data_IF_148579780142
#
_entry.id   IF_148579780142
#
_cell.length_a   1.000
_cell.length_b   1.000
_cell.length_c   1.000
_cell.angle_alpha   90.00
_cell.angle_beta   90.00
_cell.angle_gamma   90.00
#
_symmetry.space_group_name_H-M   'P 1'
#
loop_
_entity.id
_entity.type
_entity.pdbx_description
1 polymer ?
#
# COMPACT_ATOMS: atom_id res chain seq x y z
N UNK A 1 -17.88 -9.01 0.19
CA UNK A 1 -17.35 -9.88 0.73
C UNK A 1 -15.55 -9.36 -0.06
N UNK A 2 -14.54 -10.19 0.15
CA UNK A 2 -13.12 -9.97 0.23
C UNK A 2 -12.77 -9.94 -2.13
N UNK A 3 -12.32 -9.41 -2.33
CA UNK A 3 -11.92 -9.38 -3.72
C UNK A 3 -10.43 -9.49 -3.44
N UNK A 4 -10.22 -11.07 -3.36
CA UNK A 4 -8.80 -11.20 -3.34
C UNK A 4 -7.73 -11.21 -4.98
N UNK A 5 -8.68 -10.92 -6.01
CA UNK A 5 -7.70 -10.43 -6.92
C UNK A 5 -7.96 -8.59 -7.08
N UNK A 6 -8.16 -8.07 -6.48
CA UNK A 6 -8.13 -6.89 -6.40
C UNK A 6 -6.77 -6.76 -5.24
N UNK A 7 -6.86 -7.15 -4.07
CA UNK A 7 -5.28 -7.53 -3.09
C UNK A 7 -4.33 -7.85 -4.14
N UNK A 8 -4.66 -9.51 -4.55
CA UNK A 8 -3.62 -9.36 -5.58
C UNK A 8 -2.33 -8.68 -6.85
N UNK A 9 -4.05 -8.11 -6.91
CA UNK A 9 -2.80 -6.92 -8.03
C UNK A 9 -2.48 -5.53 -7.36
N UNK A 10 -2.95 -5.06 -6.13
CA UNK A 10 -2.02 -3.93 -5.46
C UNK A 10 -1.17 -4.88 -5.16
N UNK A 11 -0.69 -5.84 -4.56
CA UNK A 11 0.68 -6.81 -4.42
C UNK A 11 1.33 -6.71 -5.98
N UNK A 12 1.19 -6.67 -6.85
CA UNK A 12 1.85 -6.76 -8.10
C UNK A 12 2.09 -5.00 -8.56
N UNK A 13 1.28 -4.36 -8.19
CA UNK A 13 1.64 -2.90 -8.37
C UNK A 13 3.07 -2.38 -7.42
N UNK A 14 2.77 -2.87 -5.83
CA UNK A 14 3.59 -2.36 -4.97
C UNK A 14 4.37 -2.95 -5.55
N UNK A 15 5.08 -4.08 -6.24
CA UNK A 15 6.49 -5.07 -6.13
C UNK A 15 7.00 -4.25 -7.26
N UNK A 16 5.76 -3.86 -8.28
CA UNK A 16 6.74 -3.35 -9.54
C UNK A 16 6.80 -2.14 -9.37
N UNK A 17 6.51 -1.01 -8.27
CA UNK A 17 7.01 0.14 -7.75
C UNK A 17 8.12 -0.01 -6.80
N UNK A 18 8.54 -1.18 -6.40
CA UNK A 18 10.12 -1.53 -5.85
C UNK A 18 11.15 -1.97 -6.43
N UNK A 19 10.96 -2.45 -8.21
CA UNK A 19 11.65 -3.06 -9.30
C UNK A 19 11.99 -4.32 -8.30
N UNK A 20 10.56 -4.86 -7.84
CA UNK A 20 11.60 -6.74 -7.56
C UNK A 20 10.36 -7.43 -8.49
N UNK A 21 11.06 -8.86 -8.65
CA UNK A 21 10.69 -9.55 -9.86
C UNK A 21 10.04 -10.37 -8.31
N UNK A 22 9.02 -11.42 -8.69
CA UNK A 22 8.21 -12.24 -8.17
C UNK A 22 9.06 -13.25 -6.88
N UNK A 23 10.01 -13.64 -7.57
CA UNK A 23 11.35 -13.96 -7.12
C UNK A 23 11.56 -13.25 -5.52
N UNK A 24 12.14 -11.47 -5.67
CA UNK A 24 12.61 -11.33 -5.14
C UNK A 24 11.87 -10.81 -4.14
N UNK A 25 10.27 -10.71 -4.10
CA UNK A 25 9.44 -10.72 -2.96
C UNK A 25 9.48 -11.65 -2.34
N UNK A 26 9.54 -13.43 -3.03
CA UNK A 26 9.28 -13.71 -2.81
C UNK A 26 10.75 -14.89 -1.72
N UNK A 27 11.75 -14.40 -1.73
CA UNK A 27 12.63 -14.31 -0.89
C UNK A 27 12.61 -13.40 0.67
N UNK A 28 12.42 -11.91 0.56
CA UNK A 28 12.20 -11.13 1.30
C UNK A 28 11.08 -11.66 2.24
N UNK A 29 10.15 -12.10 1.54
CA UNK A 29 8.84 -12.37 2.40
C UNK A 29 8.53 -13.65 3.12
N UNK A 30 9.66 -14.24 2.75
CA UNK A 30 9.65 -15.56 3.23
C UNK A 30 8.48 -16.93 2.46
N UNK A 31 8.04 -16.56 1.21
CA UNK A 31 7.21 -17.18 0.40
C UNK A 31 7.49 -17.93 -0.68
N UNK A 32 7.42 -19.25 -1.26
CA UNK A 32 7.88 -19.63 -2.59
C UNK A 32 7.18 -18.34 -3.67
N UNK A 33 8.15 -18.31 -4.89
CA UNK A 33 7.90 -17.77 -5.81
C UNK A 33 6.28 -17.76 -6.40
N UNK A 34 5.96 -19.58 -6.34
CA UNK A 34 4.35 -19.55 -6.95
C UNK A 34 3.50 -19.67 -6.06
N UNK A 35 3.54 -19.29 -4.87
CA UNK A 35 2.66 -18.57 -3.60
C UNK A 35 2.35 -16.71 -4.00
N UNK A 36 3.63 -16.45 -4.48
CA UNK A 36 3.34 -15.20 -4.64
C UNK A 36 2.45 -15.14 -5.80
N UNK A 37 3.00 -15.69 -6.91
CA UNK A 37 2.10 -15.27 -8.24
C UNK A 37 0.44 -16.31 -8.45
N UNK A 38 0.75 -16.94 -7.34
CA UNK A 38 -1.00 -17.59 -6.88
C UNK A 38 -1.91 -16.18 -6.06
N UNK A 39 -0.95 -15.05 -5.28
CA UNK A 39 -1.50 -14.68 -4.93
C UNK A 39 -2.08 -13.20 -5.70
N UNK A 40 -1.34 -12.83 -6.38
CA UNK A 40 -1.17 -11.74 -7.43
C UNK A 40 -2.24 -11.85 -8.60
N UNK A 41 -2.34 -13.44 -8.68
CA UNK A 41 -3.64 -13.51 -9.66
C UNK A 41 -5.14 -13.75 -8.97
N UNK A 42 -5.43 -13.52 -7.34
CA UNK A 42 -6.30 -14.12 -6.56
C UNK A 42 -6.27 -15.28 -6.74
N UNK A 43 -5.53 -16.43 -6.95
CA UNK A 43 -6.02 -17.63 -7.09
C UNK A 43 -5.72 -18.13 -5.84
N UNK A 44 -5.35 -17.27 -4.89
CA UNK A 44 -4.79 -18.05 -3.83
C UNK A 44 -5.13 -17.05 -2.54
N UNK A 45 -5.98 -17.55 -1.31
CA UNK A 45 -6.12 -16.89 -0.24
C UNK A 45 -4.91 -16.78 0.79
N UNK A 46 -4.26 -15.29 0.90
CA UNK A 46 -2.85 -15.52 1.74
C UNK A 46 -3.24 -15.53 2.82
N UNK A 47 -2.74 -16.35 4.06
CA UNK A 47 -2.77 -15.92 5.79
C UNK A 47 -2.35 -15.02 6.17
N UNK A 48 -3.14 -14.64 6.96
CA UNK A 48 -2.62 -13.15 7.60
C UNK A 48 -1.31 -12.64 7.91
N UNK A 49 -0.37 -13.78 8.06
CA UNK A 49 1.11 -13.78 8.51
C UNK A 49 1.99 -13.29 6.87
N UNK A 50 1.28 -14.10 5.71
CA UNK A 50 1.63 -13.94 4.18
C UNK A 50 1.18 -12.45 3.77
N UNK A 51 0.37 -12.05 4.30
CA UNK A 51 -0.01 -10.75 3.58
C UNK A 51 0.55 -9.59 4.67
N UNK A 52 0.78 -9.75 5.68
CA UNK A 52 1.91 -9.55 6.44
C UNK A 52 3.04 -8.91 6.39
N UNK A 53 3.77 -10.08 6.09
CA UNK A 53 4.99 -10.26 5.58
C UNK A 53 5.23 -9.76 4.15
N UNK A 54 4.15 -9.62 2.97
CA UNK A 54 4.40 -9.17 1.78
C UNK A 54 4.24 -7.67 2.42
N UNK A 55 3.31 -6.92 3.12
CA UNK A 55 3.24 -5.43 3.41
C UNK A 55 4.99 -5.02 3.86
N UNK A 56 5.50 -5.91 4.73
CA UNK A 56 6.46 -5.56 5.36
C UNK A 56 7.47 -5.31 4.27
N UNK A 57 7.43 -6.43 3.24
CA UNK A 57 8.66 -6.45 2.32
C UNK A 57 8.81 -5.41 1.31
N UNK A 58 7.36 -5.01 1.08
CA UNK A 58 7.00 -3.99 0.20
C UNK A 58 7.35 -2.79 0.70
N UNK A 59 7.27 -2.67 2.03
CA UNK A 59 7.58 -1.28 2.71
C UNK A 59 6.38 -0.08 2.85
N UNK A 60 5.13 -1.10 2.88
CA UNK A 60 4.05 -0.33 2.61
C UNK A 60 3.22 -0.50 3.79
N UNK A 61 2.15 0.12 4.44
CA UNK A 61 0.99 -0.07 5.19
C UNK A 61 0.02 -1.48 4.43
N UNK A 62 -0.57 -2.52 5.50
CA UNK A 62 -1.42 -2.89 5.08
C UNK A 62 -3.17 -2.69 4.52
N UNK A 63 -3.37 -1.35 5.25
CA UNK A 63 -4.48 -0.64 4.91
C UNK A 63 -4.11 -0.36 3.30
N UNK A 64 -2.91 -0.16 2.65
CA UNK A 64 -2.74 -0.06 1.03
C UNK A 64 -3.24 -0.91 0.42
N UNK A 65 -2.44 -2.25 0.76
CA UNK A 65 -2.94 -3.73 -0.23
C UNK A 65 -4.41 -3.65 0.25
N UNK A 66 -5.44 -3.46 1.47
CA UNK A 66 -6.62 -3.66 1.51
C UNK A 66 -7.86 -2.76 1.17
N UNK A 67 -7.42 -1.70 0.75
CA UNK A 67 -8.13 -0.20 1.09
C UNK A 67 -9.30 -0.52 -0.05
N UNK A 68 -9.44 -1.36 -1.25
CA UNK A 68 -10.58 -1.40 -2.14
C UNK A 68 -11.27 -2.76 -1.12
N UNK A 69 -11.46 -3.27 -0.38
CA UNK A 69 -12.13 -3.77 0.73
C UNK A 69 -11.90 -3.79 2.12
N UNK A 70 -12.03 -2.71 2.26
CA UNK A 70 -12.01 -1.68 3.28
C UNK A 70 -13.20 -0.78 3.69
N UNK A 71 -14.32 -0.34 4.52
CA UNK A 71 -15.15 0.75 4.28
C UNK A 71 -14.68 1.56 5.18
N UNK A 72 -13.86 1.44 6.13
CA UNK A 72 -12.76 2.67 7.02
C UNK A 72 -11.54 2.47 6.66
N UNK A 73 -10.41 3.43 6.24
CA UNK A 73 -9.15 3.27 5.68
C UNK A 73 -8.23 4.30 6.23
N UNK A 74 -6.90 4.44 6.64
CA UNK A 74 -6.30 5.01 6.70
C UNK A 74 -6.07 5.79 5.28
N UNK A 75 -6.30 5.20 4.37
CA UNK A 75 -5.91 6.15 2.97
C UNK A 75 -6.98 6.73 2.03
N UNK A 76 -8.50 6.04 2.55
CA UNK A 76 -9.75 6.83 2.25
C UNK A 76 -10.37 7.32 3.17
N UNK A 77 -10.17 7.34 4.27
CA UNK A 77 -11.01 7.85 5.81
C UNK A 77 -10.27 9.27 5.70
N UNK A 78 -11.30 10.33 5.53
CA UNK A 78 -10.98 11.55 5.95
C UNK A 78 -12.32 12.08 6.54
N UNK A 79 -11.78 12.26 8.46
CA UNK A 79 -12.82 12.37 9.16
C UNK A 79 -13.11 13.91 9.23
N UNK A 80 -12.34 15.15 9.16
CA UNK A 80 -11.84 16.18 9.14
C UNK A 80 -12.20 17.28 7.53
N UNK A 81 -12.64 16.21 6.58
CA UNK A 81 -13.14 17.15 5.33
C UNK A 81 -11.78 17.28 4.38
N UNK A 82 -10.95 16.53 4.43
CA UNK A 82 -9.78 17.13 3.58
C UNK A 82 -10.40 16.76 2.40
N UNK A 83 -11.02 17.01 2.00
CA UNK A 83 -11.74 16.62 0.31
C UNK A 83 -10.80 17.31 -0.63
N UNK A 84 -9.87 18.35 -0.43
CA UNK A 84 -9.34 19.67 -0.54
C UNK A 84 -8.28 18.71 -2.06
N UNK A 85 -8.27 17.26 -1.44
CA UNK A 85 -6.74 16.66 -1.74
C UNK A 85 -7.13 15.64 -2.51
N UNK A 86 -8.73 15.42 -2.78
CA UNK A 86 -8.88 14.23 -3.17
C UNK A 86 -8.99 14.29 -5.30
N UNK A 87 -8.95 15.48 -5.65
CA UNK A 87 -8.49 15.50 -6.63
C UNK A 87 -7.14 15.91 -7.24
N UNK A 88 -5.82 15.85 -6.24
CA UNK A 88 -4.83 15.87 -6.35
C UNK A 88 -4.12 14.83 -7.22
N UNK A 89 -3.38 15.23 -8.44
CA UNK A 89 -2.30 14.07 -8.66
C UNK A 89 -1.24 13.61 -7.58
N UNK A 90 -0.75 12.44 -8.16
CA UNK A 90 0.67 11.69 -6.65
C UNK A 90 1.52 12.93 -6.74
N UNK A 91 1.88 13.75 -7.75
CA UNK A 91 2.99 14.86 -7.68
C UNK A 91 2.54 15.93 -7.23
N UNK A 92 0.87 16.20 -6.91
CA UNK A 92 0.50 16.97 -6.23
C UNK A 92 0.58 17.33 -4.86
N UNK A 93 0.27 16.04 -4.56
CA UNK A 93 0.75 15.20 -2.68
C UNK A 93 1.47 15.08 -2.28
N UNK A 94 2.72 14.99 -3.23
CA UNK A 94 4.17 15.09 -2.86
C UNK A 94 4.48 16.74 -2.26
N UNK A 95 4.08 17.26 -3.21
CA UNK A 95 4.77 18.76 -3.00
C UNK A 95 3.84 19.37 -1.85
N UNK A 96 2.28 18.99 -1.13
CA UNK A 96 1.41 19.52 -0.46
C UNK A 96 1.99 18.84 0.97
N UNK A 97 2.67 17.73 0.74
CA UNK A 97 3.18 17.14 2.06
C UNK A 97 4.63 17.42 2.46
N UNK A 98 5.05 17.87 0.72
CA UNK A 98 6.32 18.63 1.90
C UNK A 98 6.40 19.95 2.31
N UNK A 99 5.22 20.34 1.70
CA UNK A 99 5.63 22.08 2.43
C UNK A 99 4.78 21.96 3.16
N UNK A 100 3.92 20.83 3.85
CA UNK A 100 3.60 20.51 5.57
C UNK A 100 4.30 20.39 6.49
N UNK A 101 5.05 19.55 5.82
CA UNK A 101 6.71 19.25 6.66
C UNK A 101 7.39 20.35 7.30
N UNK A 102 7.91 21.07 5.77
CA UNK A 102 8.28 22.16 5.94
C UNK A 102 7.88 23.40 7.09
N UNK A 103 6.83 23.27 6.98
CA UNK A 103 5.70 24.23 7.74
C UNK A 103 5.32 24.06 9.18
N UNK A 104 5.07 22.19 9.25
CA UNK A 104 5.18 21.98 10.85
C UNK A 104 6.58 21.95 11.21
N UNK A 105 7.77 22.00 10.58
CA UNK A 105 9.27 22.12 11.15
C UNK A 105 9.29 23.81 11.35
N UNK A 106 8.78 24.37 10.78
CA UNK A 106 9.47 26.03 10.89
C UNK A 106 8.71 26.57 12.15
N UNK A 107 7.55 25.83 12.73
CA UNK A 107 6.46 26.31 13.98
C UNK A 107 7.21 25.25 15.17
N UNK A 108 7.83 24.71 14.69
CA UNK A 108 8.26 23.67 15.78
C UNK A 108 9.44 24.24 16.57
N UNK A 109 10.37 25.28 15.72
CA UNK A 109 11.72 25.48 15.58
C UNK A 109 11.57 27.02 16.40
N UNK A 110 10.78 27.38 17.07
CA UNK A 110 10.16 28.73 17.91
C UNK A 110 10.15 28.20 19.26
#
# INVERSE_FOLDING_TARGET
>A
MIDYKDIGARVRFYRSQNNLSQEDLAEVSKLSRVHISCIERGERIPSLEAIINIANALNISLDELLVGNLMVSAVTYDPHGFDILSDCSPAELRIIKKTMICLKEALRGF
#
